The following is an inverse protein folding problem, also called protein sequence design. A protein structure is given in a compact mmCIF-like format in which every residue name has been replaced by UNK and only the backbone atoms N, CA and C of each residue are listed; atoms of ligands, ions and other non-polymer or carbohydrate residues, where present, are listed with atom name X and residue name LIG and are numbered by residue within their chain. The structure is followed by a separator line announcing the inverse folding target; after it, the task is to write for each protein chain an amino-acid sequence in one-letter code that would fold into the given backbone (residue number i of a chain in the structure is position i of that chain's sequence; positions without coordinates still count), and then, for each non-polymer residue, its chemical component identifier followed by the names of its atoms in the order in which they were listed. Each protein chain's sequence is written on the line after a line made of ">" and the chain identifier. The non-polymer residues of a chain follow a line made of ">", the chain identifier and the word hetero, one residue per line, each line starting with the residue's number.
data_IF_270078023476
#
_entry.id   IF_270078023476
#
_cell.length_a   1.000
_cell.length_b   1.000
_cell.length_c   1.000
_cell.angle_alpha   90.00
_cell.angle_beta   90.00
_cell.angle_gamma   90.00
#
_symmetry.space_group_name_H-M   'P 1'
#
loop_
_entity.id
_entity.type
_entity.pdbx_description
1 polymer ?
#
# COMPACT_ATOMS: atom_id res chain seq x y z
N UNK A 1 -11.00 37.98 -15.72
CA UNK A 1 -11.10 36.32 -15.60
C UNK A 1 -10.31 36.09 -17.12
N UNK A 2 -9.27 35.61 -17.10
CA UNK A 2 -8.05 35.15 -17.81
C UNK A 2 -9.41 34.21 -19.37
N UNK A 3 -9.01 34.46 -20.12
CA UNK A 3 -10.02 33.36 -21.29
C UNK A 3 -9.24 32.12 -20.86
N UNK A 4 -9.68 30.82 -20.62
CA UNK A 4 -9.42 29.35 -21.17
C UNK A 4 -9.26 29.24 -22.49
N UNK A 5 -7.73 28.48 -22.86
CA UNK A 5 -7.17 28.48 -24.38
C UNK A 5 -7.64 27.04 -24.63
N UNK A 6 -8.89 26.90 -25.24
CA UNK A 6 -9.03 25.60 -25.84
C UNK A 6 -7.78 24.30 -25.88
N UNK A 7 -6.96 24.93 -26.42
CA UNK A 7 -5.44 23.58 -26.96
C UNK A 7 -4.63 23.64 -25.65
N UNK A 8 -4.45 25.40 -24.56
CA UNK A 8 -4.37 24.77 -23.19
C UNK A 8 -4.76 23.90 -22.91
N UNK A 9 -6.14 23.60 -22.88
CA UNK A 9 -6.94 22.47 -21.90
C UNK A 9 -6.95 21.42 -22.88
N UNK A 10 -7.04 20.66 -24.31
CA UNK A 10 -6.85 19.56 -24.95
C UNK A 10 -5.68 19.01 -24.33
N UNK A 11 -3.99 20.04 -24.44
CA UNK A 11 -2.76 19.22 -23.77
C UNK A 11 -2.98 19.01 -22.63
N UNK A 12 -3.54 19.48 -21.52
CA UNK A 12 -3.43 18.78 -20.05
C UNK A 12 -4.98 17.96 -20.01
N UNK A 13 -5.60 17.73 -20.90
CA UNK A 13 -6.12 16.18 -20.56
C UNK A 13 -5.60 15.13 -21.47
N UNK A 14 -4.92 15.59 -22.49
CA UNK A 14 -4.27 14.63 -23.33
C UNK A 14 -3.17 13.98 -22.49
N UNK A 15 -2.83 14.67 -21.88
CA UNK A 15 -1.26 14.31 -20.63
C UNK A 15 -1.50 13.66 -19.29
N UNK A 16 -3.06 13.35 -19.06
CA UNK A 16 -3.45 13.31 -17.87
C UNK A 16 -4.41 11.97 -18.08
N UNK A 17 -4.72 11.72 -19.55
CA UNK A 17 -5.01 10.39 -20.36
C UNK A 17 -4.10 9.53 -20.33
N UNK A 18 -3.07 9.92 -20.79
CA UNK A 18 -1.61 9.26 -21.15
C UNK A 18 -1.78 8.41 -19.50
N UNK A 19 -1.11 9.72 -18.98
CA UNK A 19 -0.83 9.16 -17.11
C UNK A 19 -1.88 8.16 -16.88
N UNK A 20 -3.14 8.07 -16.92
CA UNK A 20 -3.74 7.63 -16.28
C UNK A 20 -3.80 5.75 -17.13
N UNK A 21 -3.53 5.82 -18.32
CA UNK A 21 -3.29 4.24 -19.11
C UNK A 21 -1.74 4.05 -18.12
N UNK A 22 -0.39 4.90 -18.51
CA UNK A 22 0.25 4.42 -17.40
C UNK A 22 0.37 4.06 -16.37
N UNK A 23 -0.57 4.29 -15.42
CA UNK A 23 -1.29 3.46 -14.63
C UNK A 23 -1.83 2.68 -14.05
N UNK A 24 -2.69 2.58 -15.14
CA UNK A 24 -3.43 1.25 -15.44
C UNK A 24 -2.72 0.11 -15.46
N UNK A 25 -1.57 0.40 -16.62
CA UNK A 25 -0.53 -0.79 -16.83
C UNK A 25 0.45 -1.43 -16.26
N UNK A 26 0.61 -0.39 -14.95
CA UNK A 26 1.58 0.05 -13.60
C UNK A 26 0.83 -1.39 -12.96
N UNK A 27 -0.25 -0.90 -12.88
CA UNK A 27 -1.57 -1.28 -11.61
C UNK A 27 -1.65 -3.02 -11.86
N UNK A 28 -1.56 -3.23 -13.35
CA UNK A 28 -1.56 -4.56 -13.92
C UNK A 28 -0.66 -5.41 -13.45
N UNK A 29 0.74 -4.88 -13.89
CA UNK A 29 1.61 -5.49 -13.13
C UNK A 29 2.01 -5.69 -11.72
N UNK A 30 1.80 -4.73 -10.77
CA UNK A 30 1.86 -5.35 -9.73
C UNK A 30 0.98 -6.16 -9.30
N UNK A 31 -0.24 -6.54 -10.14
CA UNK A 31 -1.12 -7.38 -9.38
C UNK A 31 -0.49 -8.83 -10.11
N UNK A 32 0.20 -9.13 -11.01
CA UNK A 32 0.13 -9.96 -11.84
C UNK A 32 1.49 -10.52 -10.66
N UNK A 33 2.63 -10.07 -10.15
CA UNK A 33 3.32 -10.14 -9.33
C UNK A 33 2.68 -10.75 -8.08
N UNK A 34 1.70 -10.01 -7.41
CA UNK A 34 0.96 -10.63 -6.28
C UNK A 34 0.27 -12.19 -6.79
N UNK A 35 0.04 -12.59 -8.12
CA UNK A 35 -0.37 -13.67 -8.33
C UNK A 35 0.57 -14.51 -8.38
N UNK A 36 1.49 -14.08 -9.29
CA UNK A 36 2.95 -14.76 -9.29
C UNK A 36 3.62 -15.79 -7.91
N UNK A 37 3.61 -14.75 -6.66
CA UNK A 37 3.97 -15.05 -4.99
C UNK A 37 3.07 -15.70 -4.76
N UNK A 38 1.89 -16.06 -4.88
CA UNK A 38 0.66 -16.59 -4.71
C UNK A 38 0.65 -17.95 -5.23
N UNK A 39 1.20 -18.15 -6.29
CA UNK A 39 1.64 -19.65 -7.00
C UNK A 39 2.49 -20.29 -6.64
N UNK A 40 3.55 -19.29 -6.51
CA UNK A 40 4.79 -19.82 -5.96
C UNK A 40 4.30 -20.37 -3.83
N UNK A 41 3.53 -20.10 -3.27
CA UNK A 41 3.01 -20.03 -1.89
C UNK A 41 3.57 -19.39 -1.53
N UNK A 42 3.24 -17.77 -1.28
CA UNK A 42 3.18 -16.37 -0.45
C UNK A 42 2.04 -15.84 -0.32
N UNK A 43 1.99 -15.64 0.68
CA UNK A 43 0.62 -14.83 0.73
C UNK A 43 0.42 -13.76 0.32
N UNK A 44 -0.18 -12.90 -0.37
CA UNK A 44 -0.05 -11.76 -0.89
C UNK A 44 -0.89 -10.46 -0.18
N UNK A 45 -1.53 -11.24 1.14
CA UNK A 45 -1.85 -10.37 2.03
C UNK A 45 -1.00 -9.45 2.85
N UNK A 46 0.15 -10.77 3.46
CA UNK A 46 1.02 -10.33 4.22
C UNK A 46 1.93 -9.91 3.40
N UNK A 47 2.33 -9.91 2.01
CA UNK A 47 3.42 -9.35 1.00
C UNK A 47 3.49 -7.92 1.65
N UNK A 48 1.49 -7.53 0.96
CA UNK A 48 0.89 -6.11 0.59
C UNK A 48 1.18 -5.20 2.68
N UNK A 49 1.13 -6.25 3.49
CA UNK A 49 1.82 -5.52 4.84
C UNK A 49 2.96 -5.07 4.96
N UNK A 50 4.03 -5.88 4.27
CA UNK A 50 5.34 -5.95 4.66
C UNK A 50 5.77 -4.74 3.06
N UNK A 51 5.36 -4.49 2.34
CA UNK A 51 5.30 -3.36 1.22
C UNK A 51 4.91 -2.25 2.28
N UNK A 52 3.90 -2.00 3.11
CA UNK A 52 3.21 -1.13 3.37
C UNK A 52 4.29 -0.86 4.38
N UNK A 53 5.01 -1.38 5.00
CA UNK A 53 5.60 -0.86 5.85
C UNK A 53 7.33 -0.49 5.67
N UNK A 54 7.53 -1.03 4.46
CA UNK A 54 8.40 -0.65 3.31
C UNK A 54 8.52 0.98 2.64
N UNK A 55 7.45 1.05 3.10
CA UNK A 55 7.01 2.70 2.64
C UNK A 55 7.16 4.03 3.60
N UNK A 56 7.26 3.21 4.94
CA UNK A 56 6.73 4.36 6.17
C UNK A 56 8.00 4.49 6.61
N UNK A 57 8.04 5.66 7.17
CA UNK A 57 9.76 6.24 8.20
C UNK A 57 9.99 5.31 8.79
N UNK A 58 11.13 5.06 9.28
CA UNK A 58 11.35 4.00 10.43
C UNK A 58 11.66 4.70 11.88
N UNK A 59 11.05 5.19 12.09
CA UNK A 59 10.77 6.18 13.20
C UNK A 59 9.00 6.08 13.35
N UNK A 60 8.27 6.54 12.32
CA UNK A 60 6.76 6.13 12.36
C UNK A 60 6.29 4.66 12.65
N UNK A 61 7.41 3.66 12.11
CA UNK A 61 6.82 2.10 12.15
C UNK A 61 7.68 1.72 13.55
N UNK A 62 8.43 2.42 13.89
CA UNK A 62 8.68 2.24 15.63
C UNK A 62 7.41 2.39 16.63
N UNK A 63 6.97 3.62 16.16
CA UNK A 63 6.05 4.42 17.05
C UNK A 63 4.82 3.03 16.92
N UNK A 64 4.46 3.08 15.62
CA UNK A 64 3.30 2.40 15.55
C UNK A 64 3.67 1.22 16.08
N UNK A 65 4.39 0.38 16.10
CA UNK A 65 4.75 -1.43 16.41
C UNK A 65 4.80 -0.77 18.04
N UNK A 66 5.06 -0.16 18.23
CA UNK A 66 4.98 0.38 19.76
C UNK A 66 3.48 0.19 20.37
N UNK A 67 3.09 1.14 19.47
CA UNK A 67 1.08 1.10 20.19
C UNK A 67 0.77 -0.09 19.70
N UNK A 68 0.76 -0.76 19.06
CA UNK A 68 0.23 -2.02 18.19
C UNK A 68 0.11 -3.22 19.62
N UNK A 69 1.64 -3.24 19.55
CA UNK A 69 2.02 -4.24 20.92
C UNK A 69 1.41 -3.78 22.43
N UNK A 70 1.49 -2.20 22.84
CA UNK A 70 0.67 -1.94 24.15
C UNK A 70 -0.43 -2.08 23.90
N UNK A 71 -1.10 -2.27 22.48
CA UNK A 71 -3.33 -2.86 22.30
C UNK A 71 -2.88 -4.07 22.28
N UNK A 72 -2.37 -4.98 21.59
CA UNK A 72 -2.10 -6.25 21.78
C UNK A 72 -1.95 -6.95 23.33
N UNK A 73 -1.08 -6.53 24.07
CA UNK A 73 -0.72 -6.94 25.32
C UNK A 73 -2.40 -6.55 25.92
N UNK A 74 -2.89 -5.21 26.27
CA UNK A 74 -4.35 -4.64 26.91
C UNK A 74 -5.27 -5.72 26.26
N UNK A 75 -5.43 -6.25 25.27
CA UNK A 75 -6.42 -7.20 24.57
C UNK A 75 -5.92 -8.60 25.12
N UNK A 76 -4.87 -8.74 25.52
CA UNK A 76 -4.49 -10.26 25.85
C UNK A 76 -4.66 -11.28 24.77
N UNK A 77 -4.46 -10.38 23.15
CA UNK A 77 -4.18 -10.79 21.91
C UNK A 77 -2.93 -11.49 21.58
N UNK A 78 -1.61 -11.67 22.40
CA UNK A 78 -0.94 -11.82 21.90
C UNK A 78 -0.40 -13.59 21.25
N UNK A 79 -0.18 -13.84 20.08
CA UNK A 79 0.20 -15.17 20.19
C UNK A 79 1.12 -15.76 21.09
N UNK A 80 0.67 -17.05 21.83
CA UNK A 80 1.92 -17.58 23.20
C UNK A 80 1.98 -16.36 24.53
N UNK A 81 0.61 -15.64 24.95
CA UNK A 81 0.57 -15.82 25.66
C UNK A 81 -0.62 -16.40 26.75
N UNK A 82 -0.59 -17.37 26.26
CA UNK A 82 -0.96 -18.33 26.82
C UNK A 82 -0.37 -18.86 28.31
N UNK A 83 -0.32 -17.72 29.44
CA UNK A 83 -0.10 -18.06 30.89
C UNK A 83 -1.43 -17.80 31.58
N UNK A 84 -2.84 -18.49 31.61
CA UNK A 84 -3.70 -18.56 32.54
C UNK A 84 -2.72 -19.92 33.27
N UNK A 85 -2.38 -19.26 34.21
CA UNK A 85 -1.76 -19.43 35.55
C UNK A 85 -2.73 -19.47 36.33
#
# INVERSE_FOLDING_TARGET
>A
MSSISSDQLKNIIEKIERLEEEKATVSTDIREVYAEAKSIGYDPKTIRQVVKIRKMDQDDFQEQEALLDTYMNALKMRPGSSSDS
#
